data_IF_652611137761
#
_entry.id   IF_652611137761
#
_cell.length_a   1.000
_cell.length_b   1.000
_cell.length_c   1.000
_cell.angle_alpha   90.00
_cell.angle_beta   90.00
_cell.angle_gamma   90.00
#
_symmetry.space_group_name_H-M   'P 1'
#
loop_
_entity.id
_entity.type
_entity.pdbx_description
1 polymer ?
#
# COMPACT_ATOMS: atom_id res chain seq x y z
N UNK A 1 3.97 6.40 14.92
CA UNK A 1 5.07 6.34 15.53
C UNK A 1 5.17 4.63 15.97
N UNK A 2 4.41 4.33 15.79
CA UNK A 2 4.08 2.25 15.74
C UNK A 2 5.61 1.66 15.98
N UNK A 3 5.76 1.28 17.70
CA UNK A 3 7.26 0.71 17.40
C UNK A 3 8.03 1.07 17.08
N UNK A 4 8.47 2.55 16.75
CA UNK A 4 9.47 2.83 16.31
C UNK A 4 9.85 3.01 14.44
N UNK A 5 8.64 1.91 13.77
CA UNK A 5 8.65 1.90 12.36
C UNK A 5 8.36 3.59 11.46
N UNK A 6 9.03 3.78 10.36
CA UNK A 6 8.79 5.02 9.85
C UNK A 6 8.30 4.31 8.62
N UNK A 7 6.68 4.65 8.68
CA UNK A 7 5.79 4.47 7.37
C UNK A 7 5.83 5.19 6.04
N UNK A 8 6.04 6.38 6.32
CA UNK A 8 6.52 7.54 5.47
C UNK A 8 7.18 6.99 4.10
N UNK A 9 8.40 6.40 4.06
CA UNK A 9 8.44 6.03 2.46
C UNK A 9 7.81 5.16 1.85
N UNK A 10 7.20 4.17 2.73
CA UNK A 10 5.88 3.04 2.02
C UNK A 10 4.98 3.86 1.36
N UNK A 11 4.44 4.89 1.97
CA UNK A 11 3.42 5.88 1.59
C UNK A 11 3.70 6.73 0.22
N UNK A 12 5.33 7.02 0.14
CA UNK A 12 5.68 7.56 -0.97
C UNK A 12 5.74 6.91 -1.71
N UNK A 13 6.48 5.40 -1.82
CA UNK A 13 6.57 4.17 -2.81
C UNK A 13 5.14 4.15 -3.44
N UNK A 14 3.91 3.88 -2.55
CA UNK A 14 2.63 3.66 -2.93
C UNK A 14 1.56 4.83 -3.97
N UNK A 15 2.14 6.18 -3.68
CA UNK A 15 1.92 7.25 -3.84
C UNK A 15 2.59 7.08 -5.54
N UNK A 16 3.36 6.66 -5.83
CA UNK A 16 4.38 6.73 -7.10
C UNK A 16 4.33 5.55 -7.97
N UNK A 17 3.15 4.55 -7.37
CA UNK A 17 3.22 3.08 -8.35
C UNK A 17 4.09 2.25 -7.84
N UNK A 18 4.59 2.16 -6.61
CA UNK A 18 5.53 1.20 -6.08
C UNK A 18 4.73 0.31 -5.34
N UNK A 19 3.99 -0.29 -5.97
CA UNK A 19 2.75 -1.44 -4.96
C UNK A 19 3.93 -2.57 -3.72
N UNK A 20 4.89 -3.03 -4.31
CA UNK A 20 5.74 -3.94 -3.05
C UNK A 20 5.22 -4.79 -4.18
N UNK A 21 5.03 -6.42 -3.03
CA UNK A 21 4.96 -7.60 -3.14
C UNK A 21 3.88 -7.99 -3.97
N UNK A 22 2.93 -7.42 -4.25
CA UNK A 22 1.26 -7.50 -4.83
C UNK A 22 1.59 -8.23 -6.29
N UNK A 23 0.93 -9.16 -6.41
CA UNK A 23 1.17 -10.07 -7.91
C UNK A 23 1.00 -8.84 -9.04
N UNK A 24 0.71 -10.01 -10.67
CA UNK A 24 0.38 -8.89 -11.09
C UNK A 24 -1.31 -8.68 -11.78
N UNK A 25 -1.97 -9.95 -11.21
CA UNK A 25 -3.24 -9.42 -11.14
C UNK A 25 -3.75 -7.79 -10.34
N UNK A 26 -2.85 -8.01 -9.40
CA UNK A 26 -3.36 -6.68 -8.35
C UNK A 26 -2.55 -5.63 -8.94
N UNK A 27 -1.66 -5.48 -9.35
CA UNK A 27 -1.17 -4.37 -10.23
C UNK A 27 -1.78 -4.14 -11.39
N UNK A 28 -2.48 -4.80 -11.74
CA UNK A 28 -3.55 -4.68 -13.31
C UNK A 28 -4.44 -3.95 -12.44
N UNK A 29 -5.11 -4.34 -11.45
CA UNK A 29 -6.04 -3.71 -11.00
C UNK A 29 -5.92 -2.52 -10.29
N UNK A 30 -5.22 -1.97 -9.43
CA UNK A 30 -4.41 -0.76 -9.51
C UNK A 30 -4.37 0.02 -10.80
N UNK A 31 -3.87 -0.29 -11.49
CA UNK A 31 -3.64 0.43 -12.99
C UNK A 31 -5.45 0.79 -13.39
N UNK A 32 -6.20 -0.22 -13.79
CA UNK A 32 -7.76 0.00 -13.84
C UNK A 32 -7.70 1.21 -12.85
N UNK A 33 -7.67 1.32 -11.82
CA UNK A 33 -8.13 1.93 -10.73
C UNK A 33 -8.11 3.17 -10.80
N UNK A 34 -6.54 3.46 -11.00
CA UNK A 34 -6.18 4.94 -11.29
C UNK A 34 -6.48 5.51 -12.46
N UNK A 35 -6.54 4.47 -13.79
CA UNK A 35 -7.00 5.20 -14.70
C UNK A 35 -8.60 5.76 -15.23
N UNK A 36 -9.44 4.69 -14.24
CA UNK A 36 -10.88 4.91 -14.27
C UNK A 36 -11.23 6.11 -12.78
N UNK A 37 -10.19 6.14 -12.23
CA UNK A 37 -10.34 7.57 -11.24
C UNK A 37 -11.63 6.85 -10.08
N UNK A 38 -11.42 5.63 -9.93
CA UNK A 38 -12.11 4.89 -8.31
C UNK A 38 -11.43 5.05 -7.56
N UNK A 39 -10.24 5.19 -7.54
CA UNK A 39 -8.65 5.35 -6.37
C UNK A 39 -8.62 4.35 -5.61
N UNK A 40 -9.39 2.85 -5.96
CA UNK A 40 -8.93 1.70 -4.89
C UNK A 40 -7.42 1.29 -5.38
N UNK A 41 -6.52 1.36 -4.79
CA UNK A 41 -5.38 1.07 -4.96
C UNK A 41 -4.54 0.47 -3.70
N UNK A 42 -3.95 -0.98 -3.51
CA UNK A 42 -3.35 -1.54 -2.82
C UNK A 42 -1.55 -2.02 -2.79
N UNK A 43 -1.13 -1.82 -1.33
CA UNK A 43 0.32 -1.93 -1.64
C UNK A 43 0.18 -2.84 -0.52
N UNK A 44 1.37 -3.80 -0.82
CA UNK A 44 1.97 -4.72 0.24
C UNK A 44 3.68 -4.50 0.35
N UNK A 45 3.69 -4.30 1.89
CA UNK A 45 5.50 -4.20 1.90
C UNK A 45 6.14 -4.89 3.22
N UNK A 46 7.03 -6.00 2.74
CA UNK A 46 7.65 -6.13 3.89
C UNK A 46 8.54 -5.37 4.76
N UNK A 47 8.43 -4.85 5.80
CA UNK A 47 9.28 -4.00 6.18
C UNK A 47 10.35 -4.61 6.96
N UNK A 48 9.90 -5.40 8.41
CA UNK A 48 10.81 -6.26 8.63
C UNK A 48 9.89 -7.90 8.38
N UNK A 49 10.92 -8.82 8.68
CA UNK A 49 10.40 -10.04 8.42
C UNK A 49 9.20 -11.01 9.13
N UNK A 50 8.65 -9.75 10.04
CA UNK A 50 7.63 -9.99 11.51
C UNK A 50 6.91 -9.86 10.74
N UNK A 51 6.97 -8.02 9.79
CA UNK A 51 6.13 -7.14 9.60
C UNK A 51 5.60 -7.16 8.01
N UNK A 52 4.29 -7.44 7.76
CA UNK A 52 4.13 -6.91 6.32
C UNK A 52 2.98 -5.58 6.83
N UNK A 53 2.98 -4.62 6.35
CA UNK A 53 2.04 -3.22 6.28
C UNK A 53 0.90 -3.89 4.96
N UNK A 54 0.15 -3.37 4.93
CA UNK A 54 -0.91 -2.91 3.85
C UNK A 54 -1.05 -1.63 3.52
N UNK A 55 -1.02 -0.81 2.71
CA UNK A 55 -1.69 0.64 2.47
C UNK A 55 -2.37 0.37 1.28
N UNK A 56 -3.64 1.21 1.44
CA UNK A 56 -4.85 0.91 0.57
C UNK A 56 -5.11 2.55 0.52
N UNK A 57 -5.36 2.74 -0.69
CA UNK A 57 -6.01 4.08 -1.09
C UNK A 57 -7.48 3.42 -1.69
N UNK A 58 -8.66 4.39 -1.12
CA UNK A 58 -9.77 4.55 -1.62
C UNK A 58 -10.72 5.81 -0.96
N UNK A 59 -11.55 6.25 -2.27
CA UNK A 59 -12.00 7.14 -2.40
C UNK A 59 -11.42 8.56 -1.92
N UNK A 60 -10.06 8.56 -1.96
CA UNK A 60 -9.31 9.35 -1.60
C UNK A 60 -9.20 9.78 -0.49
N UNK A 61 -8.95 8.73 0.20
CA UNK A 61 -8.50 8.71 1.75
C UNK A 61 -7.57 7.12 1.37
N UNK A 62 -6.25 7.75 2.67
CA UNK A 62 -5.22 6.15 2.30
C UNK A 62 -5.62 5.80 3.61
N UNK A 63 -5.16 4.46 4.01
CA UNK A 63 -5.18 3.80 5.15
C UNK A 63 -3.87 2.58 5.39
N UNK A 64 -3.66 2.72 6.32
CA UNK A 64 -2.39 1.66 6.60
C UNK A 64 -2.48 0.90 7.53
N UNK A 65 -2.68 -0.84 7.57
CA UNK A 65 -2.95 -1.63 8.14
C UNK A 65 -1.82 -1.67 8.67
N UNK A 66 -1.69 -1.92 9.73
CA UNK A 66 -0.50 -2.76 10.80
C UNK A 66 -0.72 -4.34 11.12
N UNK A 67 0.11 -4.96 11.72
CA UNK A 67 -0.22 -6.67 12.03
C UNK A 67 -0.93 -6.20 13.35
N UNK A 68 -1.36 -6.93 13.69
CA UNK A 68 -2.35 -6.81 15.51
C UNK A 68 -0.94 -8.14 16.26
N UNK A 69 -0.73 -7.56 17.46
CA UNK A 69 0.33 -7.89 17.96
C UNK A 69 0.18 -9.39 18.38
#
# INVERSE_FOLDING_TARGET
MLEGINFGPFVAMHLRGDWGGINEAERVRNIESLENNIGHVLSIHQVTPEITIWITTKAGQTVIMLPMK
#
